data_IF_411276096184
#
_entry.id   IF_411276096184
#
_cell.length_a   1.000
_cell.length_b   1.000
_cell.length_c   1.000
_cell.angle_alpha   90.00
_cell.angle_beta   90.00
_cell.angle_gamma   90.00
#
_symmetry.space_group_name_H-M   'P 1'
#
loop_
_entity.id
_entity.type
_entity.pdbx_description
1 polymer ?
#
# COMPACT_ATOMS: atom_id res chain seq x y z
N UNK A 1 -0.07 -29.07 -12.58
CA UNK A 1 0.49 -28.24 -13.75
C UNK A 1 -0.89 -27.13 -14.19
N UNK A 2 -0.37 -25.93 -13.98
CA UNK A 2 -1.33 -25.03 -13.42
C UNK A 2 -1.94 -24.28 -15.13
N UNK A 3 -2.92 -25.38 -15.06
CA UNK A 3 -3.78 -24.76 -16.66
C UNK A 3 -4.50 -23.84 -16.27
N UNK A 4 -4.56 -22.35 -15.84
CA UNK A 4 -4.73 -21.51 -15.82
C UNK A 4 -4.66 -20.26 -16.98
N UNK A 5 -5.32 -19.65 -17.68
CA UNK A 5 -5.32 -18.59 -18.60
C UNK A 5 -4.41 -17.44 -18.19
N UNK A 6 -3.95 -16.44 -18.96
CA UNK A 6 -3.30 -15.49 -18.55
C UNK A 6 -4.06 -14.48 -17.74
N UNK A 7 -5.32 -14.32 -17.96
CA UNK A 7 -6.78 -13.83 -17.27
C UNK A 7 -7.17 -14.20 -15.77
N UNK A 8 -7.17 -15.53 -16.11
CA UNK A 8 -7.67 -16.22 -14.43
C UNK A 8 -6.15 -16.00 -13.90
N UNK A 9 -4.82 -16.08 -14.03
CA UNK A 9 -4.00 -15.95 -13.34
C UNK A 9 -3.85 -14.44 -12.80
N UNK A 10 -4.20 -12.88 -13.96
CA UNK A 10 -4.04 -11.59 -13.13
C UNK A 10 -5.21 -11.65 -12.36
N UNK A 11 -6.54 -12.18 -12.52
CA UNK A 11 -7.89 -12.57 -12.05
C UNK A 11 -7.12 -12.43 -10.18
N UNK A 12 -6.81 -13.64 -9.98
CA UNK A 12 -6.52 -14.82 -9.08
C UNK A 12 -5.52 -13.66 -8.32
N UNK A 13 -4.48 -13.14 -8.88
CA UNK A 13 -3.17 -12.30 -8.76
C UNK A 13 -3.86 -10.93 -7.78
N UNK A 14 -4.93 -10.64 -8.44
CA UNK A 14 -5.91 -9.26 -7.99
C UNK A 14 -6.61 -9.19 -6.70
N UNK A 15 -7.33 -10.19 -7.10
CA UNK A 15 -8.14 -10.90 -5.68
C UNK A 15 -7.58 -11.20 -4.55
N UNK A 16 -6.47 -11.78 -4.56
CA UNK A 16 -5.71 -11.95 -3.47
C UNK A 16 -4.66 -10.94 -2.89
N UNK A 17 -4.19 -9.96 -3.49
CA UNK A 17 -3.31 -8.81 -3.19
C UNK A 17 -4.28 -7.72 -2.62
N UNK A 18 -5.46 -7.45 -3.21
CA UNK A 18 -6.53 -6.18 -2.81
C UNK A 18 -6.95 -6.94 -1.98
N UNK A 19 -7.15 -8.32 -1.42
CA UNK A 19 -7.79 -8.38 -0.16
C UNK A 19 -6.94 -8.03 1.37
N UNK A 20 -5.57 -7.84 1.24
CA UNK A 20 -4.99 -7.42 2.04
C UNK A 20 -4.40 -5.38 1.71
N UNK A 21 -4.40 -5.58 0.64
CA UNK A 21 -4.30 -3.95 0.61
C UNK A 21 -4.92 -3.29 -0.28
N UNK A 22 -5.70 -2.67 1.08
CA UNK A 22 -6.78 -1.56 0.32
C UNK A 22 -8.12 -2.38 0.14
N UNK A 23 -8.63 -3.43 1.01
CA UNK A 23 -9.62 -4.11 0.82
C UNK A 23 -11.07 -3.01 1.05
N UNK A 24 -10.70 -1.66 2.12
CA UNK A 24 -12.20 -0.58 2.17
C UNK A 24 -12.38 -0.08 0.87
N UNK A 25 -11.15 -0.35 0.05
CA UNK A 25 -11.25 0.79 -0.86
C UNK A 25 -12.01 0.48 -2.45
N UNK A 26 -13.49 1.14 -2.95
CA UNK A 26 -13.50 0.78 -4.31
C UNK A 26 -12.73 0.45 -4.89
N UNK A 27 -12.71 -0.31 -6.28
CA UNK A 27 -11.60 -0.56 -7.44
C UNK A 27 -12.27 0.55 -7.90
N UNK A 28 -12.64 1.54 -8.10
CA UNK A 28 -12.70 2.73 -8.27
C UNK A 28 -11.44 4.11 -7.72
N UNK A 29 -11.87 3.85 -6.34
CA UNK A 29 -11.23 4.62 -5.90
C UNK A 29 -9.85 4.40 -6.20
N UNK A 30 -9.20 2.96 -5.92
CA UNK A 30 -8.26 2.19 -6.07
C UNK A 30 -7.55 2.47 -7.55
N UNK A 31 -8.60 2.30 -8.40
CA UNK A 31 -7.37 2.66 -9.95
C UNK A 31 -7.04 4.34 -9.70
N UNK A 32 -7.72 5.18 -9.20
CA UNK A 32 -7.06 6.76 -9.06
C UNK A 32 -5.77 6.74 -8.27
N UNK A 33 -5.59 6.37 -7.51
CA UNK A 33 -4.56 6.33 -6.47
C UNK A 33 -3.62 5.61 -6.96
N UNK A 34 -3.82 4.20 -7.63
CA UNK A 34 -2.61 3.44 -8.26
C UNK A 34 -1.56 4.27 -9.07
N UNK A 35 -0.40 4.13 -8.68
CA UNK A 35 0.89 4.64 -9.70
C UNK A 35 1.16 4.01 -10.32
N UNK A 36 1.49 3.55 -11.79
CA UNK A 36 2.15 2.52 -12.61
C UNK A 36 3.88 3.23 -12.56
N UNK A 37 4.08 4.47 -12.19
CA UNK A 37 4.90 4.51 -12.21
C UNK A 37 5.70 4.21 -10.72
N UNK A 38 6.34 3.14 -10.37
CA UNK A 38 6.85 2.90 -9.11
C UNK A 38 7.96 3.83 -8.49
N UNK A 39 8.36 4.11 -7.73
CA UNK A 39 9.08 4.79 -7.10
C UNK A 39 10.63 3.99 -7.11
N UNK A 40 11.73 4.89 -8.14
CA UNK A 40 12.91 4.03 -7.91
C UNK A 40 13.73 3.60 -7.00
N UNK A 41 13.85 2.19 -6.89
CA UNK A 41 14.75 1.75 -5.77
C UNK A 41 15.95 2.33 -5.23
N UNK A 42 16.30 3.38 -5.18
CA UNK A 42 17.07 4.34 -5.13
C UNK A 42 16.62 5.43 -3.96
N UNK A 43 15.29 5.12 -3.70
CA UNK A 43 15.05 5.87 -2.07
C UNK A 43 16.25 5.53 -1.20
N UNK A 44 17.55 6.06 -0.71
CA UNK A 44 18.34 5.99 -0.06
C UNK A 44 17.66 6.09 1.43
N UNK A 45 17.41 5.07 2.09
CA UNK A 45 16.15 5.05 3.75
C UNK A 45 18.19 5.57 4.29
N UNK A 46 18.89 5.18 4.00
CA UNK A 46 20.29 5.90 5.23
C UNK A 46 21.67 6.90 4.73
N UNK A 47 21.04 7.67 3.60
CA UNK A 47 21.89 8.38 2.64
C UNK A 47 23.27 7.94 2.70
N UNK A 48 23.83 7.19 3.42
CA UNK A 48 25.31 6.22 2.68
C UNK A 48 25.30 5.44 1.32
N UNK A 49 25.89 6.20 0.29
CA UNK A 49 26.45 5.60 -0.98
C UNK A 49 27.10 4.66 -0.82
N UNK A 50 27.12 3.52 -0.61
CA UNK A 50 28.44 2.23 -0.42
C UNK A 50 27.26 1.00 -1.36
N UNK A 51 27.55 0.41 -1.95
CA UNK A 51 27.59 -0.89 -3.07
C UNK A 51 26.21 -1.66 -2.62
N UNK A 52 25.52 -1.86 -3.76
CA UNK A 52 24.90 -2.97 -3.91
C UNK A 52 23.87 -3.87 -2.99
N UNK A 53 22.64 -2.99 -2.65
CA UNK A 53 21.34 -3.35 -1.55
C UNK A 53 20.99 -3.89 -2.95
N UNK A 54 20.78 -5.15 -2.87
CA UNK A 54 19.46 -6.62 -3.69
C UNK A 54 18.22 -5.79 -3.43
N UNK A 55 17.99 -5.38 -4.72
CA UNK A 55 16.22 -4.09 -4.52
C UNK A 55 15.53 -5.28 -4.02
N UNK A 56 14.31 -5.07 -3.35
CA UNK A 56 13.17 -5.61 -2.98
C UNK A 56 12.23 -5.83 -4.71
N UNK A 57 11.64 -7.07 -4.99
CA UNK A 57 11.51 -7.19 -6.02
C UNK A 57 10.12 -6.11 -6.96
N UNK A 58 10.41 -5.92 -7.46
CA UNK A 58 9.31 -4.32 -8.13
C UNK A 58 8.14 -4.14 -7.65
N UNK A 59 7.52 -5.79 -8.09
CA UNK A 59 6.37 -6.40 -7.75
C UNK A 59 5.91 -6.05 -6.36
N UNK A 60 6.81 -5.69 -4.92
CA UNK A 60 6.16 -6.13 -4.07
C UNK A 60 6.01 -4.26 -3.90
N UNK A 61 6.29 -2.76 -4.60
CA UNK A 61 6.18 -2.09 -4.47
C UNK A 61 4.74 -1.28 -5.37
N UNK A 62 4.04 -2.62 -5.99
CA UNK A 62 2.84 -1.74 -6.81
C UNK A 62 1.57 -1.53 -5.58
N UNK A 63 1.54 -1.74 -4.12
CA UNK A 63 0.98 -1.06 -3.05
C UNK A 63 1.53 0.34 -2.21
N UNK A 64 2.66 0.52 -2.99
CA UNK A 64 3.27 1.74 -1.83
C UNK A 64 2.41 3.30 -1.70
N UNK A 65 1.80 3.32 -3.07
CA UNK A 65 1.17 4.30 -3.06
C UNK A 65 0.26 4.22 -1.99
N UNK A 66 -0.57 3.64 -1.25
CA UNK A 66 -2.04 3.18 -0.63
C UNK A 66 -0.85 3.42 0.88
N UNK A 67 -0.15 3.67 0.76
CA UNK A 67 0.84 3.52 1.97
C UNK A 67 1.52 5.21 2.65
N UNK A 68 1.15 5.87 1.79
CA UNK A 68 0.77 7.14 2.25
C UNK A 68 -0.61 8.04 2.72
N UNK A 69 -1.08 6.69 2.94
CA UNK A 69 -2.44 7.39 3.42
C UNK A 69 -2.79 7.32 4.99
N UNK A 70 -3.28 8.10 5.61
CA UNK A 70 -3.66 8.36 7.13
C UNK A 70 -4.39 7.52 7.67
N UNK A 71 -4.84 6.59 6.91
CA UNK A 71 -5.07 5.12 7.73
C UNK A 71 -4.48 4.05 7.87
N UNK A 72 -3.16 3.98 6.82
CA UNK A 72 -2.29 2.80 6.47
C UNK A 72 -1.18 3.12 7.60
N UNK A 73 -0.85 4.43 7.66
CA UNK A 73 -0.11 4.81 8.71
C UNK A 73 -0.24 4.73 10.24
N UNK A 74 -1.47 4.89 10.41
CA UNK A 74 -1.95 4.80 11.81
C UNK A 74 -2.05 3.12 11.87
N UNK A 75 -2.53 2.19 11.21
CA UNK A 75 -2.50 0.32 11.18
C UNK A 75 -1.20 -0.02 11.10
N UNK A 76 0.35 0.50 10.62
CA UNK A 76 1.18 0.01 10.62
C UNK A 76 1.85 0.46 11.68
N UNK A 77 1.49 1.68 12.00
CA UNK A 77 2.36 2.24 13.46
C UNK A 77 1.59 1.71 14.92
N UNK A 78 1.02 0.22 14.14
CA UNK A 78 0.40 0.02 15.67
C UNK A 78 -0.99 0.71 16.58
N UNK A 79 -1.42 2.03 15.88
CA UNK A 79 -2.27 2.45 16.71
C UNK A 79 -3.65 2.39 16.84
N UNK A 80 -4.17 1.36 15.42
CA UNK A 80 -5.37 0.86 15.83
C UNK A 80 -4.60 -0.77 15.07
N UNK A 81 -5.74 -1.63 15.51
CA UNK A 81 -5.77 -3.20 15.58
C UNK A 81 -6.38 -3.57 13.99
N UNK A 82 -6.80 -2.76 13.19
CA UNK A 82 -7.73 -2.65 11.83
C UNK A 82 -7.12 -1.94 10.90
N UNK A 83 -7.20 -1.67 9.80
CA UNK A 83 -7.40 -0.78 8.70
C UNK A 83 -8.51 -0.01 8.48
N UNK A 84 -9.66 -0.42 9.21
CA UNK A 84 -10.96 -0.08 9.04
C UNK A 84 -11.12 0.63 10.36
N UNK A 85 -10.43 0.02 11.64
CA UNK A 85 -10.81 0.89 12.84
C UNK A 85 -9.77 1.89 13.02
N UNK A 86 -8.35 2.56 12.22
CA UNK A 86 -8.25 3.50 11.66
C UNK A 86 -8.73 4.31 11.12
N UNK A 87 -9.66 3.83 9.85
CA UNK A 87 -10.14 4.59 9.16
C UNK A 87 -11.28 5.15 9.93
N UNK A 88 -11.74 4.60 10.66
CA UNK A 88 -12.90 5.28 11.98
C UNK A 88 -12.42 6.39 12.64
N UNK A 89 -11.34 5.87 13.18
CA UNK A 89 -10.47 7.35 13.61
C UNK A 89 -10.28 8.77 13.04
N UNK A 90 -9.59 8.32 11.89
CA UNK A 90 -9.42 9.58 11.09
C UNK A 90 -11.54 10.50 10.17
N UNK A 91 -12.17 9.50 10.23
CA UNK A 91 -13.37 9.66 9.90
C UNK A 91 -14.11 10.32 10.89
N UNK A 92 -13.73 10.13 12.09
CA UNK A 92 -14.04 10.86 13.55
C UNK A 92 -13.62 12.05 14.55
N UNK A 93 -12.10 12.34 13.42
CA UNK A 93 -11.35 13.74 13.70
C UNK A 93 -10.25 13.14 15.66
N UNK A 94 -10.48 11.40 15.16
CA UNK A 94 -9.82 11.59 16.87
C UNK A 94 -7.94 11.54 16.61
N UNK A 95 -7.59 12.28 14.82
CA UNK A 95 -6.22 11.99 14.72
C UNK A 95 -5.99 13.23 14.28
N UNK A 96 -4.91 14.30 14.81
CA UNK A 96 -4.35 15.42 14.08
C UNK A 96 -3.08 15.40 13.19
N UNK A 97 -3.02 15.75 12.27
CA UNK A 97 -1.59 15.71 11.14
C UNK A 97 -1.34 17.44 11.76
N UNK A 98 0.51 17.33 11.67
CA UNK A 98 0.96 18.53 12.03
C UNK A 98 0.15 19.53 12.97
N UNK A 99 -0.66 18.99 14.39
CA UNK A 99 -1.34 19.83 14.67
C UNK A 99 -2.46 20.42 14.65
N UNK A 100 -3.34 19.95 13.27
CA UNK A 100 -4.39 20.42 12.34
C UNK A 100 -5.28 19.17 12.62
N UNK A 101 -6.65 18.71 12.54
CA UNK A 101 -7.34 17.86 12.49
C UNK A 101 -7.34 17.77 10.87
#
# INVERSE_FOLDING_TARGET
MHNRSLFQQKWQAKRETRAYHGAQLTERQFKRIFEPRLPPTNIRLDGKGTTESKHPHIAVLTYTSLERRLDFIIFRSCFANSIWAARQLVVHGKVTVNGKK
#
